data_IF_405890360479
#
_entry.id   IF_405890360479
#
_cell.length_a   1.000
_cell.length_b   1.000
_cell.length_c   1.000
_cell.angle_alpha   90.00
_cell.angle_beta   90.00
_cell.angle_gamma   90.00
#
_symmetry.space_group_name_H-M   'P 1'
#
loop_
_entity.id
_entity.type
_entity.pdbx_description
1 polymer ?
#
# COMPACT_ATOMS: atom_id res chain seq x y z
N UNK A 1 -35.13 7.03 4.85
CA UNK A 1 -34.92 8.12 4.76
C UNK A 1 -33.94 8.51 5.94
N UNK A 2 -32.91 8.05 6.12
CA UNK A 2 -32.12 7.87 7.25
C UNK A 2 -30.94 8.91 7.10
N UNK A 3 -30.99 10.18 7.25
CA UNK A 3 -29.97 11.34 7.10
C UNK A 3 -28.60 10.53 8.18
N UNK A 4 -27.63 10.48 7.13
CA UNK A 4 -26.21 10.41 7.45
C UNK A 4 -25.61 11.52 7.97
N UNK A 5 -25.37 12.08 9.26
CA UNK A 5 -24.99 13.52 9.60
C UNK A 5 -23.72 13.21 9.41
N UNK A 6 -23.12 14.53 8.88
CA UNK A 6 -21.49 14.30 8.46
C UNK A 6 -20.66 14.85 9.86
N UNK A 7 -20.02 13.47 10.03
CA UNK A 7 -18.81 14.26 11.26
C UNK A 7 -18.09 15.15 10.87
N UNK A 8 -18.50 16.36 11.94
CA UNK A 8 -17.93 17.49 12.43
C UNK A 8 -16.33 17.26 12.61
N UNK A 9 -15.93 17.41 12.21
CA UNK A 9 -14.41 17.47 12.79
C UNK A 9 -13.87 18.75 12.99
N UNK A 10 -14.11 19.13 14.50
CA UNK A 10 -13.95 20.10 15.32
C UNK A 10 -12.56 19.40 15.60
N UNK A 11 -11.57 19.59 14.90
CA UNK A 11 -10.07 19.47 15.48
C UNK A 11 -9.34 20.58 14.81
N UNK A 12 -9.10 21.41 15.73
CA UNK A 12 -8.31 23.00 15.06
C UNK A 12 -6.80 22.69 14.72
N UNK A 13 -7.16 23.09 13.33
CA UNK A 13 -5.32 23.58 12.79
C UNK A 13 -4.90 24.29 13.35
N UNK A 14 -3.83 23.23 13.92
CA UNK A 14 -2.66 23.69 14.42
C UNK A 14 -1.37 23.30 13.45
N UNK A 15 -0.97 24.10 13.17
CA UNK A 15 0.88 23.58 12.41
C UNK A 15 1.57 23.13 13.54
N UNK A 16 1.48 21.81 13.94
CA UNK A 16 2.14 20.84 14.68
C UNK A 16 2.13 19.76 14.38
N UNK A 17 3.22 18.84 14.59
CA UNK A 17 3.38 17.41 14.67
C UNK A 17 2.40 17.35 15.91
N UNK A 18 1.52 16.25 15.70
CA UNK A 18 0.93 15.48 16.74
C UNK A 18 2.22 14.52 17.15
N UNK A 19 2.58 14.94 18.25
CA UNK A 19 3.31 13.99 18.74
C UNK A 19 2.80 13.23 19.79
N UNK A 20 2.99 12.03 18.81
CA UNK A 20 2.11 10.52 20.27
C UNK A 20 2.62 10.72 21.33
N UNK A 21 2.29 10.94 22.83
CA UNK A 21 2.72 10.82 23.74
C UNK A 21 2.50 9.13 24.30
N UNK A 22 2.87 8.08 23.43
CA UNK A 22 2.25 6.93 23.61
C UNK A 22 3.93 6.16 24.27
N UNK A 23 3.85 5.13 24.92
CA UNK A 23 5.20 4.73 25.10
C UNK A 23 6.18 4.19 24.05
N UNK A 24 7.26 4.83 23.79
CA UNK A 24 8.30 4.26 22.38
C UNK A 24 8.85 3.15 23.04
N UNK A 25 8.57 2.32 22.24
CA UNK A 25 9.26 0.81 22.74
C UNK A 25 10.84 1.26 21.86
N UNK A 26 11.73 1.23 22.79
CA UNK A 26 13.18 0.87 22.27
C UNK A 26 12.90 -0.06 20.86
N UNK A 27 13.31 0.08 19.60
CA UNK A 27 13.67 -0.75 18.30
C UNK A 27 15.37 -0.88 18.44
N UNK A 28 15.35 -2.35 18.93
CA UNK A 28 16.21 -3.16 18.64
C UNK A 28 16.89 -3.46 17.03
N UNK A 29 18.42 -3.34 16.62
CA UNK A 29 18.91 -3.58 15.74
C UNK A 29 18.36 -4.54 14.95
N UNK A 30 18.09 -5.45 15.24
CA UNK A 30 17.07 -6.73 14.80
C UNK A 30 16.06 -7.02 14.20
N UNK A 31 15.23 -5.92 14.69
CA UNK A 31 14.59 -5.69 14.23
C UNK A 31 14.47 -4.64 12.60
N UNK A 32 15.24 -3.41 12.83
CA UNK A 32 16.04 -3.02 11.50
C UNK A 32 16.44 -3.91 10.13
N UNK A 33 17.32 -4.62 10.61
CA UNK A 33 18.02 -5.68 9.73
C UNK A 33 16.63 -6.75 8.99
N UNK A 34 15.40 -6.90 9.17
CA UNK A 34 14.31 -7.28 8.52
C UNK A 34 14.07 -6.73 7.38
N UNK A 35 14.69 -5.03 7.24
CA UNK A 35 13.89 -4.18 6.17
C UNK A 35 14.73 -4.15 5.18
N UNK A 36 14.52 -5.06 3.93
CA UNK A 36 15.49 -5.35 3.13
C UNK A 36 16.19 -3.94 2.78
N UNK A 37 15.50 -2.70 2.46
CA UNK A 37 16.21 -1.57 2.49
C UNK A 37 17.56 -1.30 3.51
N UNK A 38 17.77 -2.13 4.91
CA UNK A 38 18.51 -1.52 5.38
C UNK A 38 19.15 -2.42 6.10
N UNK A 39 19.29 -4.17 5.60
CA UNK A 39 19.78 -4.79 5.69
C UNK A 39 21.16 -4.87 5.17
N UNK A 40 21.66 -4.52 4.01
CA UNK A 40 23.30 -3.50 4.08
C UNK A 40 24.21 -2.76 4.49
N UNK A 41 23.33 -2.36 5.38
CA UNK A 41 23.76 -1.51 6.34
C UNK A 41 24.75 -2.50 7.26
N UNK A 42 25.72 -1.35 7.82
CA UNK A 42 27.11 -1.76 8.63
C UNK A 42 26.34 -1.99 10.01
N UNK A 43 26.78 -2.75 10.94
CA UNK A 43 26.38 -2.95 12.19
C UNK A 43 25.87 -1.75 13.23
N UNK A 44 26.99 -0.70 12.91
CA UNK A 44 27.26 0.37 13.59
C UNK A 44 25.96 1.89 13.39
N UNK A 45 26.10 1.64 11.78
CA UNK A 45 24.77 2.01 11.25
C UNK A 45 23.07 1.72 11.94
N UNK A 46 23.02 0.73 11.89
CA UNK A 46 22.05 0.00 12.36
C UNK A 46 21.67 0.26 13.81
N UNK A 47 23.01 0.09 14.71
CA UNK A 47 22.67 0.49 16.22
C UNK A 47 22.57 1.92 16.33
N UNK A 48 23.12 2.99 15.66
CA UNK A 48 22.85 4.40 15.44
C UNK A 48 21.43 4.92 14.87
N UNK A 49 20.87 3.99 14.42
CA UNK A 49 19.59 4.14 13.54
C UNK A 49 18.55 3.67 14.71
N UNK A 50 18.40 2.69 15.28
CA UNK A 50 18.06 2.06 16.33
C UNK A 50 17.24 2.72 17.20
N UNK A 51 18.79 3.57 17.32
CA UNK A 51 18.73 4.75 18.86
C UNK A 51 17.57 5.32 18.76
N UNK A 52 16.96 6.62 17.71
CA UNK A 52 16.43 7.11 16.95
C UNK A 52 15.28 6.41 16.29
N UNK A 53 15.03 5.70 16.58
CA UNK A 53 13.58 5.00 16.05
C UNK A 53 12.22 4.58 17.38
N UNK A 54 11.67 4.06 16.40
CA UNK A 54 9.98 4.03 17.31
C UNK A 54 9.56 3.11 16.54
N UNK A 55 8.61 2.30 17.17
CA UNK A 55 7.44 1.40 17.17
C UNK A 55 5.87 2.42 17.66
N UNK A 56 5.42 2.49 16.38
CA UNK A 56 3.81 3.11 16.80
C UNK A 56 3.05 2.19 16.02
N UNK A 57 1.89 1.60 17.41
CA UNK A 57 0.96 0.89 17.22
C UNK A 57 -0.25 1.37 16.36
N UNK A 58 -0.97 0.74 15.55
CA UNK A 58 -2.13 1.66 14.46
C UNK A 58 -3.48 0.60 14.39
N UNK A 59 -4.52 1.16 15.26
CA UNK A 59 -5.61 0.28 15.15
C UNK A 59 -6.07 0.33 13.81
N UNK A 60 -7.22 -0.51 13.54
CA UNK A 60 -7.82 -0.64 11.91
C UNK A 60 -8.36 0.67 11.60
N UNK A 61 -8.19 1.01 10.44
CA UNK A 61 -9.16 2.18 10.27
C UNK A 61 -8.29 3.62 10.81
N UNK A 62 -7.24 3.63 11.37
CA UNK A 62 -6.45 4.65 11.99
C UNK A 62 -5.62 5.27 10.68
N UNK A 63 -5.65 6.76 10.44
CA UNK A 63 -4.73 7.88 9.86
C UNK A 63 -2.94 6.91 10.42
N UNK A 64 -2.51 6.62 9.48
CA UNK A 64 -0.74 6.84 9.47
C UNK A 64 -0.25 7.78 9.16
N UNK A 65 -0.45 8.48 7.94
CA UNK A 65 0.30 9.39 6.94
C UNK A 65 -0.50 10.10 6.32
N UNK A 66 -0.23 11.49 6.61
CA UNK A 66 -0.99 12.36 6.22
C UNK A 66 -0.85 12.79 5.06
N UNK A 67 -1.82 13.32 3.72
CA UNK A 67 -1.11 13.95 2.70
C UNK A 67 -1.25 15.12 3.45
N UNK A 68 0.05 16.17 2.49
CA UNK A 68 0.39 17.33 2.81
C UNK A 68 1.86 17.14 3.59
N UNK A 69 1.78 18.12 4.44
CA UNK A 69 3.66 18.66 4.92
C UNK A 69 4.62 17.33 5.39
N UNK A 70 5.82 17.41 4.36
CA UNK A 70 6.79 16.10 3.91
C UNK A 70 6.77 15.62 5.67
N UNK A 71 6.84 14.30 5.91
CA UNK A 71 6.89 13.64 6.84
C UNK A 71 8.10 13.36 7.19
N UNK A 72 8.31 13.91 8.85
CA UNK A 72 9.67 13.91 9.28
C UNK A 72 10.44 12.30 9.71
N UNK A 73 9.85 11.54 9.10
CA UNK A 73 10.00 10.42 9.24
C UNK A 73 10.07 9.02 7.78
N UNK A 74 10.94 8.35 7.58
CA UNK A 74 10.59 7.31 7.32
C UNK A 74 9.90 6.09 7.73
N UNK A 75 8.88 5.59 7.17
CA UNK A 75 7.89 4.50 7.65
C UNK A 75 8.28 3.52 7.46
N UNK A 76 8.49 1.99 7.94
CA UNK A 76 8.78 0.67 7.85
C UNK A 76 7.59 0.07 8.32
N UNK A 77 6.46 -0.97 7.55
CA UNK A 77 5.69 -1.40 7.60
C UNK A 77 6.20 -3.11 8.71
N UNK A 78 6.27 -3.34 10.12
CA UNK A 78 6.83 -4.46 10.67
C UNK A 78 5.51 -5.34 10.68
N UNK A 79 4.59 -5.48 10.73
CA UNK A 79 3.29 -5.77 10.34
C UNK A 79 2.02 -5.49 10.19
N UNK A 80 0.69 -6.09 10.06
CA UNK A 80 -0.47 -5.66 9.74
C UNK A 80 -0.26 -5.27 8.24
N UNK A 81 -1.20 -4.56 7.92
CA UNK A 81 -1.41 -4.34 5.83
C UNK A 81 -1.91 -2.98 6.65
N UNK A 82 -1.62 -1.93 5.17
CA UNK A 82 -1.69 -0.39 5.30
C UNK A 82 -2.16 -0.48 3.53
N UNK A 83 -2.81 0.64 3.34
CA UNK A 83 -3.09 0.96 2.31
C UNK A 83 -3.13 2.72 1.92
N UNK A 84 -2.23 2.76 0.31
CA UNK A 84 -1.83 4.03 0.23
C UNK A 84 -3.04 4.44 -0.33
N UNK A 85 -3.89 5.68 -0.20
CA UNK A 85 -5.21 6.01 -1.32
C UNK A 85 -5.27 7.78 -0.71
N UNK A 86 -6.07 8.32 -2.29
CA UNK A 86 -6.48 9.58 -1.84
C UNK A 86 -7.91 9.69 -2.34
N UNK A 87 -8.33 10.67 -2.00
CA UNK A 87 -9.71 11.08 -2.00
C UNK A 87 -10.13 12.09 -3.24
N UNK A 88 -10.91 11.81 -3.50
CA UNK A 88 -11.82 12.48 -4.80
C UNK A 88 -12.32 14.17 -3.86
N UNK A 89 -12.62 14.73 -5.12
CA UNK A 89 -13.30 16.09 -4.57
C UNK A 89 -14.67 16.16 -4.10
N UNK A 90 -15.45 15.03 -4.83
CA UNK A 90 -16.75 14.06 -3.81
C UNK A 90 -16.26 13.37 -2.47
N UNK A 91 -14.79 13.40 -1.74
CA UNK A 91 -14.57 12.58 -0.50
C UNK A 91 -14.55 11.51 -0.98
N UNK A 92 -14.65 10.82 -2.26
CA UNK A 92 -14.72 9.21 -2.37
C UNK A 92 -13.65 8.62 -2.31
N UNK A 93 -12.74 7.85 -1.29
CA UNK A 93 -12.05 6.97 -1.64
C UNK A 93 -11.01 6.21 -2.92
N UNK A 94 -9.73 6.62 -2.93
CA UNK A 94 -9.21 6.27 -4.17
C UNK A 94 -8.01 5.14 -3.39
N UNK A 95 -7.96 4.42 -3.99
CA UNK A 95 -7.08 3.70 -3.60
C UNK A 95 -5.76 3.27 -4.57
N UNK A 96 -4.59 3.50 -3.66
CA UNK A 96 -3.62 3.74 -4.74
C UNK A 96 -2.74 2.45 -4.85
N UNK A 97 -2.33 1.49 -3.73
CA UNK A 97 -1.47 0.60 -3.46
C UNK A 97 -1.51 0.27 -1.99
N UNK A 98 -0.76 -0.92 -2.46
CA UNK A 98 -0.94 -1.89 -0.47
C UNK A 98 0.77 -1.71 -0.13
N UNK A 99 0.66 -1.50 1.22
CA UNK A 99 2.20 -1.70 1.99
C UNK A 99 1.79 -2.97 2.80
N UNK A 100 2.71 -3.34 2.26
CA UNK A 100 3.00 -4.92 2.85
C UNK A 100 4.21 -5.19 4.02
N UNK A 101 4.01 -6.05 5.21
CA UNK A 101 5.06 -5.97 5.79
C UNK A 101 6.80 -6.24 5.47
N UNK A 102 7.64 -5.56 5.65
CA UNK A 102 8.68 -5.52 4.94
C UNK A 102 8.91 -4.61 4.20
N UNK A 103 7.69 -3.93 3.82
CA UNK A 103 7.81 -2.73 2.81
C UNK A 103 8.23 -1.54 3.49
N UNK A 104 8.52 -0.06 3.34
CA UNK A 104 8.50 1.20 3.37
C UNK A 104 7.62 2.16 2.49
N UNK A 105 7.40 3.46 3.23
CA UNK A 105 6.69 4.16 2.38
C UNK A 105 7.15 5.81 3.21
N UNK A 106 6.70 6.76 3.11
CA UNK A 106 7.12 8.00 3.43
C UNK A 106 8.46 8.78 2.55
N UNK A 107 8.59 7.84 1.00
CA UNK A 107 10.47 8.17 1.02
C UNK A 107 10.48 9.18 -0.34
N UNK A 108 9.10 9.71 -0.67
CA UNK A 108 9.07 10.30 -1.61
C UNK A 108 9.53 12.04 -1.14
N UNK A 109 8.99 12.45 0.09
CA UNK A 109 8.81 13.41 0.43
C UNK A 109 10.36 13.70 1.26
N UNK A 110 10.86 12.79 1.69
CA UNK A 110 12.50 12.43 1.95
C UNK A 110 13.17 12.48 0.89
N UNK A 111 12.79 11.95 -0.34
CA UNK A 111 13.87 12.33 -1.78
C UNK A 111 14.13 13.62 -2.13
N UNK A 112 12.92 14.32 -2.35
CA UNK A 112 12.71 15.44 -2.85
C UNK A 112 12.35 16.97 -1.88
N UNK A 113 11.85 16.69 -1.04
CA UNK A 113 11.15 17.79 0.07
C UNK A 113 9.95 18.21 -0.35
N UNK A 114 9.23 17.59 -1.49
CA UNK A 114 7.91 18.34 -1.38
C UNK A 114 6.81 17.42 -0.26
N UNK A 115 5.81 18.52 -0.52
CA UNK A 115 4.84 17.84 0.16
C UNK A 115 4.26 16.14 0.13
N UNK A 116 4.24 15.23 1.16
CA UNK A 116 3.38 14.15 0.95
C UNK A 116 1.95 14.02 -0.32
N UNK A 117 2.04 13.16 -1.04
CA UNK A 117 1.45 12.67 -2.26
C UNK A 117 0.33 12.39 -1.94
N UNK A 118 0.18 11.62 -0.78
CA UNK A 118 -1.12 10.59 -0.41
C UNK A 118 -1.28 10.16 0.92
N UNK A 119 -2.54 9.54 1.06
CA UNK A 119 -2.66 9.23 2.21
C UNK A 119 -2.43 8.21 2.82
N UNK A 120 -2.21 7.20 3.73
CA UNK A 120 -2.02 6.25 4.50
C UNK A 120 -2.56 5.54 5.24
N UNK A 121 -4.01 4.65 5.25
CA UNK A 121 -4.73 4.40 6.29
C UNK A 121 -4.08 2.83 6.59
N UNK A 122 -4.22 2.25 7.89
CA UNK A 122 -4.13 0.68 8.28
C UNK A 122 -5.88 0.20 7.97
N UNK A 123 -5.24 -1.09 7.34
CA UNK A 123 -6.77 -1.80 6.94
C UNK A 123 -6.84 -3.15 7.93
N UNK A 124 -6.01 -3.33 8.21
CA UNK A 124 -6.24 -4.13 9.48
C UNK A 124 -5.45 -3.14 10.67
N UNK A 125 -4.96 -4.11 12.37
CA UNK A 125 -4.35 -3.71 13.45
C UNK A 125 -2.60 -4.10 12.25
N UNK A 126 -1.88 -2.94 12.68
CA UNK A 126 -0.43 -2.13 12.10
C UNK A 126 0.65 -2.02 13.41
N UNK A 127 1.61 -2.63 12.88
CA UNK A 127 3.33 -2.03 13.76
C UNK A 127 4.04 -1.15 12.51
N UNK A 128 4.55 -0.18 13.02
CA UNK A 128 5.20 0.63 12.02
C UNK A 128 6.55 1.09 12.79
N UNK A 129 7.28 0.86 12.28
CA UNK A 129 8.65 1.63 12.46
C UNK A 129 8.85 2.89 12.09
N UNK A 130 9.13 3.73 12.64
CA UNK A 130 9.52 5.32 12.17
C UNK A 130 10.89 5.54 12.99
N UNK A 131 11.37 6.21 11.73
CA UNK A 131 13.16 6.37 11.34
C UNK A 131 12.87 7.73 11.49
N UNK A 132 13.50 8.75 11.88
CA UNK A 132 13.38 9.93 11.27
C UNK A 132 14.40 10.15 10.76
N UNK A 133 13.82 11.45 9.40
CA UNK A 133 14.37 11.52 8.39
C UNK A 133 15.75 12.40 8.34
N UNK A 134 15.96 13.13 9.38
CA UNK A 134 17.25 13.70 9.88
C UNK A 134 18.48 12.29 10.09
N UNK A 135 18.03 11.38 10.45
CA UNK A 135 18.93 10.44 10.68
C UNK A 135 19.28 9.46 9.44
N UNK A 136 17.84 8.95 8.45
CA UNK A 136 17.84 8.15 7.72
C UNK A 136 18.75 8.76 6.26
N UNK A 137 18.31 9.91 6.04
CA UNK A 137 18.55 10.64 4.80
C UNK A 137 19.62 10.72 4.46
N UNK A 138 20.46 11.11 5.57
CA UNK A 138 22.32 11.13 5.05
C UNK A 138 22.77 9.75 4.62
N UNK A 139 22.29 8.67 5.19
CA UNK A 139 22.75 7.18 5.30
C UNK A 139 22.16 6.66 3.65
N UNK A 140 21.02 7.00 3.63
CA UNK A 140 20.25 6.32 2.11
C UNK A 140 21.18 7.33 0.74
N UNK A 141 21.62 8.20 1.12
CA UNK A 141 22.08 9.51 -0.09
C UNK A 141 23.69 8.94 -0.35
N UNK A 142 24.35 8.66 0.93
CA UNK A 142 25.61 7.93 1.32
C UNK A 142 26.38 6.60 0.93
N UNK A 143 25.13 5.29 1.11
CA UNK A 143 25.58 4.67 0.81
C UNK A 143 24.94 3.69 -1.22
N UNK A 144 25.47 3.79 -1.96
CA UNK A 144 25.31 2.91 -2.70
C UNK A 144 24.13 2.47 -3.26
N UNK A 145 24.28 0.84 -2.59
CA UNK A 145 23.47 -0.05 -2.45
C UNK A 145 21.89 0.28 -1.89
N UNK A 146 21.79 1.01 -1.23
CA UNK A 146 20.69 1.70 -0.11
C UNK A 146 19.82 3.02 -1.40
N UNK A 147 20.70 3.53 -1.78
CA UNK A 147 20.28 4.52 -3.16
C UNK A 147 19.90 3.27 -4.37
N UNK A 148 20.37 2.52 -5.19
CA UNK A 148 20.45 1.33 -5.64
C UNK A 148 18.93 1.53 -5.80
N UNK A 149 18.88 0.75 -4.45
CA UNK A 149 17.42 -0.33 -3.60
C UNK A 149 16.21 0.17 -3.85
N UNK A 150 16.60 1.76 -3.80
CA UNK A 150 15.85 3.07 -3.67
C UNK A 150 15.23 3.12 -4.94
N UNK A 151 15.90 3.70 -5.95
CA UNK A 151 15.55 3.57 -6.98
C UNK A 151 14.59 2.86 -7.73
N UNK A 152 15.58 1.54 -7.67
CA UNK A 152 14.79 0.25 -8.08
C UNK A 152 13.04 -0.06 -7.22
N UNK A 153 13.19 0.30 -6.50
CA UNK A 153 11.35 0.63 -5.58
C UNK A 153 10.91 1.85 -6.39
N UNK A 154 11.45 3.08 -6.73
CA UNK A 154 10.53 3.84 -7.50
C UNK A 154 10.12 3.37 -9.00
N UNK A 155 11.15 2.36 -9.63
CA UNK A 155 11.28 2.19 -10.95
C UNK A 155 10.09 1.26 -10.88
N UNK A 156 10.04 0.27 -10.04
CA UNK A 156 8.87 -0.55 -9.55
C UNK A 156 7.27 -0.06 -9.50
N UNK A 157 7.83 0.68 -8.99
CA UNK A 157 6.65 2.06 -8.47
C UNK A 157 5.73 2.65 -9.62
N UNK A 158 6.73 3.18 -10.44
CA UNK A 158 6.24 4.15 -11.81
C UNK A 158 5.74 3.05 -12.78
N UNK A 159 6.67 1.91 -12.93
CA UNK A 159 5.63 0.56 -14.05
C UNK A 159 4.32 -0.11 -13.22
N UNK A 160 4.00 -0.03 -11.86
CA UNK A 160 2.55 -0.52 -11.21
C UNK A 160 1.73 0.79 -11.60
N UNK A 161 1.69 2.01 -11.30
CA UNK A 161 0.96 2.96 -11.19
C UNK A 161 0.52 2.55 -13.15
N UNK A 162 1.83 2.72 -13.95
CA UNK A 162 1.24 2.72 -15.34
C UNK A 162 0.15 1.42 -15.55
N UNK A 163 0.56 0.40 -15.09
CA UNK A 163 -0.24 -0.59 -15.18
C UNK A 163 -1.67 -0.44 -14.67
N UNK A 164 -1.64 0.09 -13.43
CA UNK A 164 -3.24 0.78 -13.01
C UNK A 164 -3.85 1.61 -13.96
N UNK A 165 -3.04 2.63 -14.26
CA UNK A 165 -3.67 3.79 -15.56
C UNK A 165 -4.28 2.76 -16.59
N UNK A 166 -3.59 1.86 -17.02
CA UNK A 166 -4.29 0.80 -17.83
C UNK A 166 -5.70 -0.13 -18.01
N UNK A 167 -5.51 -0.88 -16.40
CA UNK A 167 -6.68 -1.21 -15.67
C UNK A 167 -7.90 -0.78 -15.51
N UNK A 168 -7.68 0.89 -15.57
CA UNK A 168 -8.66 2.22 -14.84
C UNK A 168 -9.61 2.55 -16.39
N UNK A 169 -8.39 1.91 -17.48
CA UNK A 169 -9.07 2.77 -18.55
C UNK A 169 -10.08 1.77 -19.20
N UNK A 170 -10.26 0.30 -18.49
CA UNK A 170 -10.95 -0.73 -18.76
C UNK A 170 -12.81 0.00 -18.80
N UNK A 171 -13.50 -0.35 -19.89
CA UNK A 171 -14.77 0.21 -19.41
C UNK A 171 -15.48 -0.77 -18.72
N UNK A 172 -15.39 -2.27 -19.24
CA UNK A 172 -16.15 -3.70 -18.71
C UNK A 172 -15.29 -3.44 -17.61
N UNK A 173 -16.62 -3.77 -16.34
CA UNK A 173 -16.19 -4.18 -14.81
C UNK A 173 -15.65 -5.69 -14.67
N UNK A 174 -15.69 -6.56 -15.25
CA UNK A 174 -15.58 -7.85 -15.72
C UNK A 174 -14.07 -7.43 -15.80
N UNK A 175 -13.72 -7.37 -16.92
CA UNK A 175 -11.93 -7.02 -17.22
C UNK A 175 -11.01 -6.17 -16.66
N UNK A 176 -11.53 -5.08 -16.19
CA UNK A 176 -11.46 -4.25 -15.08
C UNK A 176 -10.63 -5.23 -13.96
N UNK A 177 -11.75 -5.67 -13.41
CA UNK A 177 -11.34 -6.95 -12.25
C UNK A 177 -9.93 -7.51 -12.52
N UNK A 178 -10.83 -8.43 -13.62
CA UNK A 178 -9.78 -9.97 -14.27
C UNK A 178 -8.12 -8.90 -14.40
N UNK A 179 -7.92 -8.10 -14.75
CA UNK A 179 -6.97 -7.09 -14.89
C UNK A 179 -6.11 -7.02 -13.54
N UNK A 180 -6.82 -5.76 -12.75
CA UNK A 180 -6.67 -6.29 -11.35
C UNK A 180 -6.05 -7.07 -10.59
N UNK A 181 -6.83 -8.39 -10.60
CA UNK A 181 -6.40 -9.78 -10.40
C UNK A 181 -5.10 -10.38 -10.66
N UNK A 182 -4.85 -10.10 -12.00
CA UNK A 182 -3.42 -9.99 -12.82
C UNK A 182 -2.35 -9.57 -12.02
N UNK A 183 -2.51 -8.17 -12.01
CA UNK A 183 -1.30 -7.19 -11.44
C UNK A 183 -1.27 -8.22 -9.85
N UNK A 184 -2.07 -8.45 -9.43
CA UNK A 184 -2.19 -8.67 -7.50
C UNK A 184 -1.76 -10.23 -8.06
N UNK A 185 -1.67 -11.07 -8.62
CA UNK A 185 -1.07 -12.24 -8.89
C UNK A 185 0.33 -12.32 -10.10
N UNK A 186 0.73 -10.61 -10.26
CA UNK A 186 2.07 -11.22 -11.15
C UNK A 186 3.33 -11.82 -11.29
N UNK A 187 3.49 -11.88 -9.36
CA UNK A 187 4.78 -13.00 -8.80
C UNK A 187 4.68 -14.47 -9.41
N UNK A 188 3.09 -14.56 -9.37
CA UNK A 188 3.15 -16.59 -9.62
C UNK A 188 3.77 -16.77 -11.53
N UNK A 189 4.43 -17.88 -11.50
CA UNK A 189 4.83 -19.00 -12.61
C UNK A 189 4.18 -19.80 -12.46
N UNK A 190 2.81 -19.99 -11.75
CA UNK A 190 2.27 -21.30 -11.67
C UNK A 190 1.07 -21.08 -12.60
N UNK A 191 0.16 -22.10 -12.94
CA UNK A 191 -1.41 -21.95 -13.60
C UNK A 191 -2.17 -21.45 -12.96
N UNK A 192 -2.14 -21.82 -11.58
CA UNK A 192 -2.70 -21.50 -9.98
C UNK A 192 -1.96 -20.65 -9.51
N UNK A 193 -2.62 -19.31 -9.29
CA UNK A 193 -2.05 -18.40 -8.29
C UNK A 193 -2.87 -18.54 -7.31
N UNK A 194 -2.00 -18.39 -5.79
CA UNK A 194 -2.20 -17.97 -4.73
C UNK A 194 -2.33 -16.79 -4.47
N UNK A 195 -3.42 -16.11 -3.79
CA UNK A 195 -3.69 -14.32 -3.32
C UNK A 195 -3.96 -14.35 -2.00
N UNK A 196 -3.88 -13.99 -1.11
CA UNK A 196 -4.79 -13.28 -0.03
C UNK A 196 -5.61 -12.72 -0.45
N UNK A 197 -6.45 -13.09 -0.15
CA UNK A 197 -8.06 -12.55 -0.70
C UNK A 197 -8.42 -11.03 -0.24
N UNK A 198 -8.20 -9.86 -1.36
CA UNK A 198 -8.19 -8.64 -0.83
C UNK A 198 -10.10 -8.70 -0.35
N UNK A 199 -10.94 -7.77 0.65
CA UNK A 199 -12.36 -8.06 0.37
C UNK A 199 -12.56 -6.72 -1.04
N UNK A 200 -14.03 -7.60 -0.68
CA UNK A 200 -15.04 -6.74 -2.37
C UNK A 200 -14.44 -5.08 -2.11
N UNK A 201 -14.62 -4.39 -1.02
CA UNK A 201 -14.43 -3.06 -0.54
C UNK A 201 -13.14 -2.21 -1.03
N UNK A 202 -12.09 -3.29 -0.77
CA UNK A 202 -10.34 -3.25 -1.50
C UNK A 202 -10.26 -3.20 -2.78
N UNK A 203 -11.19 -3.89 -3.13
CA UNK A 203 -10.95 -4.06 -5.06
C UNK A 203 -11.73 -2.66 -5.30
N UNK A 204 -12.59 -2.79 -4.85
CA UNK A 204 -13.71 -1.72 -5.54
C UNK A 204 -13.03 -0.37 -5.01
N UNK A 205 -12.20 0.01 -3.99
CA UNK A 205 -11.87 1.11 -4.19
C UNK A 205 -10.56 1.10 -5.43
N UNK A 206 -9.77 -0.21 -5.26
CA UNK A 206 -8.46 -0.19 -6.36
C UNK A 206 -8.45 0.28 -7.76
N UNK A 207 -10.21 -0.70 -8.36
CA UNK A 207 -10.81 -0.65 -9.72
C UNK A 207 -11.57 0.65 -9.61
N UNK A 208 -12.11 1.23 -8.48
CA UNK A 208 -12.76 2.54 -9.02
C UNK A 208 -14.36 2.15 -9.49
N UNK A 209 -14.53 0.81 -9.01
CA UNK A 209 -16.05 -0.04 -8.99
C UNK A 209 -17.13 0.22 -7.31
N UNK A 210 -18.08 -0.15 -7.77
CA UNK A 210 -19.21 0.20 -6.47
C UNK A 210 -19.10 -1.44 -5.85
N UNK A 211 -18.79 -1.74 -4.36
CA UNK A 211 -18.32 -2.60 -3.94
C UNK A 211 -19.38 -3.99 -4.16
N UNK A 212 -21.18 -3.11 -4.39
CA UNK A 212 -22.17 -4.30 -5.16
C UNK A 212 -21.67 -4.67 -6.54
N UNK A 213 -20.93 -3.99 -7.45
CA UNK A 213 -19.95 -4.18 -8.65
C UNK A 213 -19.48 -5.70 -8.64
N UNK A 214 -18.29 -5.16 -8.05
CA UNK A 214 -17.24 -6.14 -7.32
C UNK A 214 -18.23 -7.29 -6.99
N UNK A 215 -18.70 -7.38 -5.84
CA UNK A 215 -19.45 -8.65 -5.70
C UNK A 215 -20.40 -9.51 -6.32
N UNK A 216 -20.97 -8.77 -7.86
CA UNK A 216 -21.48 -9.22 -8.74
C UNK A 216 -20.43 -10.27 -9.66
N UNK A 217 -19.21 -9.17 -9.98
CA UNK A 217 -18.39 -9.92 -10.94
C UNK A 217 -17.60 -11.11 -10.32
N UNK A 218 -17.48 -10.97 -9.08
CA UNK A 218 -16.87 -12.27 -8.19
C UNK A 218 -17.69 -13.75 -8.54
N UNK A 219 -19.17 -13.09 -8.22
CA UNK A 219 -19.96 -14.44 -8.41
C UNK A 219 -19.72 -15.23 -10.36
N UNK A 220 -19.81 -14.12 -11.33
CA UNK A 220 -19.06 -14.51 -12.53
C UNK A 220 -18.05 -15.60 -12.67
N UNK A 221 -16.74 -14.90 -11.92
CA UNK A 221 -15.76 -15.34 -11.90
C UNK A 221 -15.52 -16.70 -11.56
N UNK A 222 -16.27 -17.19 -9.75
CA UNK A 222 -16.14 -17.86 -9.56
C UNK A 222 -17.17 -19.35 -10.54
N UNK A 223 -18.65 -18.68 -10.90
CA UNK A 223 -19.24 -19.65 -11.57
C UNK A 223 -18.65 -20.43 -12.71
N UNK A 224 -17.22 -19.19 -13.57
CA UNK A 224 -16.38 -19.91 -14.68
C UNK A 224 -15.76 -20.50 -14.11
N UNK A 225 -15.17 -20.82 -12.40
CA UNK A 225 -14.17 -21.56 -12.32
C UNK A 225 -12.75 -21.03 -12.44
N UNK A 226 -12.79 -19.50 -12.88
CA UNK A 226 -11.59 -18.69 -12.83
C UNK A 226 -10.98 -18.38 -11.87
N UNK A 227 -11.91 -18.38 -10.37
CA UNK A 227 -11.66 -17.93 -9.17
C UNK A 227 -12.27 -18.96 -8.42
N UNK A 228 -11.27 -19.63 -6.94
CA UNK A 228 -11.71 -20.88 -6.20
C UNK A 228 -11.45 -19.87 -5.01
N UNK A 229 -12.44 -19.86 -3.98
CA UNK A 229 -12.21 -19.16 -2.40
C UNK A 229 -11.91 -20.70 -1.57
N UNK A 230 -10.39 -20.35 -0.81
CA UNK A 230 -10.40 -21.18 0.41
C UNK A 230 -10.21 -19.95 1.41
N UNK A 231 -10.57 -21.01 2.54
CA UNK A 231 -10.31 -20.68 3.82
C UNK A 231 -9.65 -18.75 3.96
N UNK A 232 -8.46 -18.22 3.69
CA UNK A 232 -8.06 -16.92 3.72
C UNK A 232 -7.48 -16.45 2.12
N UNK A 233 -7.61 -17.60 0.99
CA UNK A 233 -7.20 -16.95 0.15
C UNK A 233 -8.35 -17.43 -1.03
N UNK A 234 -7.48 -16.58 -2.56
CA UNK A 234 -8.53 -16.95 -3.50
C UNK A 234 -7.17 -17.52 -4.21
N UNK A 235 -7.99 -19.02 -5.00
CA UNK A 235 -7.10 -19.09 -5.95
C UNK A 235 -7.52 -18.86 -7.22
N UNK A 236 -6.32 -18.55 -7.93
CA UNK A 236 -6.94 -17.58 -9.61
C UNK A 236 -6.00 -18.68 -10.56
N UNK A 237 -7.05 -18.81 -11.39
CA UNK A 237 -6.72 -20.00 -12.88
C UNK A 237 -6.09 -18.66 -13.91
N UNK A 238 -4.77 -19.02 -13.91
CA UNK A 238 -4.12 -18.05 -14.44
C UNK A 238 -4.25 -17.68 -16.13
N UNK A 239 -4.92 -19.13 -16.53
CA UNK A 239 -4.81 -19.23 -17.55
C UNK A 239 -6.24 -18.60 -18.15
N UNK A 240 -7.60 -19.56 -17.35
CA UNK A 240 -8.71 -18.36 -17.69
C UNK A 240 -8.51 -16.98 -17.68
N UNK A 241 -8.05 -16.31 -16.16
CA UNK A 241 -7.90 -14.97 -15.90
C UNK A 241 -6.93 -14.26 -17.06
N UNK A 242 -5.71 -14.65 -17.52
CA UNK A 242 -5.47 -14.14 -18.89
C UNK A 242 -6.34 -13.91 -20.05
N UNK A 243 -6.80 -15.05 -20.67
CA UNK A 243 -8.21 -15.38 -21.62
C UNK A 243 -9.34 -13.95 -21.67
N UNK A 244 -9.81 -13.97 -20.28
CA UNK A 244 -10.75 -12.93 -20.05
C UNK A 244 -10.38 -11.80 -19.93
N UNK A 245 -8.79 -11.13 -20.10
CA UNK A 245 -8.14 -9.60 -20.15
C UNK A 245 -7.87 -9.78 -21.54
N UNK A 246 -7.20 -10.56 -22.45
CA UNK A 246 -7.18 -10.47 -23.71
C UNK A 246 -8.30 -10.24 -24.74
N UNK A 247 -9.39 -10.68 -24.08
CA UNK A 247 -10.72 -10.71 -24.87
C UNK A 247 -11.21 -9.03 -24.85
N UNK A 248 -10.44 -8.75 -23.53
CA UNK A 248 -11.02 -6.79 -23.45
C UNK A 248 -10.65 -6.02 -24.88
N UNK A 249 -9.25 -6.16 -25.21
CA UNK A 249 -8.99 -5.13 -26.42
C UNK A 249 -9.30 -5.57 -27.62
N UNK A 250 -10.66 -6.74 -27.60
CA UNK A 250 -10.73 -6.75 -29.12
C UNK A 250 -12.23 -6.45 -29.55
N UNK A 251 -12.54 -5.25 -28.86
CA UNK A 251 -14.15 -5.03 -29.26
C UNK A 251 -14.19 -3.02 -29.53
N UNK A 252 -13.59 -2.98 -30.39
CA UNK A 252 -14.36 -1.95 -31.28
C UNK A 252 -15.15 -2.43 -31.95
#
# INVERSE_FOLDING_TARGET
MRTVTPLSFEGGFYGGTTLYNGPYMAVHTLLLQQFSLLKPLPPEVLERLAQHASVRPFAKREMVLTKGPAPQYLCFLQEGRLQAVDFTLEGREVGLYFIEPGDYFAELSLIDGEPQPEFVISIERAQVVLLPAAEIRPVLFAAPLLAEALSRRLAQRIRAQLSQRQVLALTNPLHRIAAQLQILTAGGTQNIRVLKAPTHQELAIMVNLTRETVTRTFQVLLAQGVLKREVNDLLVDGQKLDQLSAKGDNKE
#
